data_IF_310926473064
#
_entry.id   IF_310926473064
#
_cell.length_a   1.000
_cell.length_b   1.000
_cell.length_c   1.000
_cell.angle_alpha   90.00
_cell.angle_beta   90.00
_cell.angle_gamma   90.00
#
_symmetry.space_group_name_H-M   'P 1'
#
loop_
_entity.id
_entity.type
_entity.pdbx_description
1 polymer ?
#
# COMPACT_ATOMS: atom_id res chain seq x y z
CA UNK A 10 -22.45 10.40 -12.02
CA UNK A 11 -22.14 8.46 -8.71
CA UNK A 12 -18.82 9.98 -7.75
CA UNK A 13 -20.45 13.36 -7.35
CA UNK A 14 -23.75 12.37 -5.76
CA UNK A 15 -21.40 11.03 -3.02
CA UNK A 16 -18.92 13.90 -2.91
CA UNK A 17 -22.16 15.80 -2.64
CA UNK A 18 -23.01 14.35 0.73
CA UNK A 19 -19.34 15.17 1.49
CA UNK A 20 -20.18 18.89 0.72
CA UNK A 21 -23.35 19.36 2.79
CA UNK A 22 -21.37 17.00 5.03
CA UNK A 23 -20.33 20.21 6.82
CA UNK A 24 -20.72 23.20 4.38
CA UNK A 25 -20.43 25.77 7.25
CA UNK A 26 -16.89 26.24 6.19
CA UNK A 27 -17.76 27.02 2.54
CA UNK A 28 -18.99 30.13 4.21
CA UNK A 29 -16.11 31.69 6.22
CA UNK A 30 -14.11 31.12 3.09
CA UNK A 31 -15.83 31.24 -0.32
CA UNK A 32 -16.63 34.58 1.18
CA UNK A 33 -13.29 34.99 3.03
CA UNK A 34 -11.90 34.65 -0.48
CA UNK A 35 -14.31 37.26 -1.57
CA UNK A 36 -12.32 39.79 0.50
CA UNK A 37 -9.37 37.93 -0.97
CA UNK A 38 -10.58 39.47 -4.21
CA UNK A 39 -9.84 42.72 -2.44
CA UNK A 40 -6.29 41.35 -2.54
CA UNK A 41 -6.39 41.77 -6.40
CA UNK A 42 -7.66 45.31 -6.50
CA UNK A 43 -4.22 45.92 -4.95
CA UNK A 44 -1.61 46.33 -7.67
CA UNK A 45 -3.67 47.82 -10.57
CA UNK A 46 -5.30 50.24 -8.15
CA UNK A 47 -1.77 50.80 -6.95
CA UNK A 48 -0.36 51.52 -10.38
CA UNK A 49 -2.34 54.31 -12.08
CA UNK A 50 -4.48 56.92 -10.16
CA UNK A 51 -2.69 56.74 -6.71
CA UNK A 52 0.92 56.28 -8.10
CA UNK A 53 1.23 60.05 -7.82
CA UNK A 54 0.84 59.47 -4.04
CA UNK A 55 3.59 56.82 -3.57
CA UNK A 56 6.35 59.47 -3.40
CA UNK A 57 4.66 62.72 -4.56
CA UNK A 58 2.95 61.50 -1.43
CA UNK A 59 5.37 59.02 0.25
CA UNK A 60 6.46 60.71 3.52
CA UNK A 61 2.76 61.57 3.62
CA UNK A 62 0.85 58.94 1.50
CA UNK A 63 2.70 55.72 0.78
CA UNK A 64 2.30 55.51 4.61
CA UNK A 65 -1.57 55.64 4.38
CA UNK A 66 -1.67 53.11 1.56
CA UNK A 67 0.70 50.84 3.55
CA UNK A 68 -1.66 49.52 6.26
CA UNK A 69 -3.95 48.84 3.35
CA UNK A 70 -0.93 46.73 2.38
CA UNK A 71 1.23 45.03 5.08
CA UNK A 72 -1.93 45.17 7.10
CA UNK A 73 -4.39 44.52 4.20
CA UNK A 74 -2.06 41.96 2.66
CA UNK A 75 -2.06 39.99 5.85
CA UNK A 76 -5.68 40.92 6.12
CA UNK A 77 -6.80 39.39 2.89
CA UNK A 78 -4.07 36.73 3.50
CA UNK A 79 -3.64 35.58 7.14
CA UNK A 80 -7.41 35.67 7.40
CA UNK A 81 -7.92 33.16 4.67
CA UNK A 82 -5.65 31.16 6.93
CA UNK A 83 -8.44 30.39 9.45
CA UNK A 84 -11.46 30.76 7.21
CA UNK A 85 -9.87 28.03 5.14
CA UNK A 86 -8.64 25.79 7.99
CA UNK A 87 -11.36 26.62 10.43
CA UNK A 88 -13.26 25.76 7.34
CA UNK A 89 -12.21 23.49 4.50
CA UNK A 90 -9.24 22.24 6.58
CA UNK A 91 -10.34 22.23 10.27
CA UNK A 92 -13.39 21.01 8.45
CA UNK A 93 -12.93 18.78 5.38
CA UNK A 94 -9.99 17.71 7.40
CA UNK A 95 -11.57 16.41 10.61
CA UNK A 96 -14.46 15.38 8.42
CA UNK A 97 -12.83 12.44 6.87
CA UNK A 98 -11.21 11.93 10.17
CA UNK A 99 -14.69 11.00 11.21
CA UNK A 100 -15.25 8.92 8.10
CA UNK A 101 -12.56 6.41 9.28
CA UNK A 102 -14.46 5.91 12.49
CA UNK A 103 -17.65 5.09 10.72
CA UNK A 104 -15.69 2.63 8.79
CA UNK A 105 -14.68 0.47 11.78
CA UNK A 106 -18.38 -0.23 12.31
CA UNK A 107 -19.64 -0.76 8.70
CA UNK A 108 -17.08 -3.51 8.99
CA UNK A 109 -18.27 -5.49 12.00
CA UNK A 110 -21.67 -5.53 10.06
CA UNK A 111 -20.05 -7.14 7.06
CA UNK A 112 -18.16 -9.49 9.48
CA UNK A 113 -15.62 -12.31 8.92
CA UNK A 114 -15.81 -13.66 5.38
CA UNK A 115 -15.99 -10.40 3.50
CA UNK A 116 -13.98 -8.38 6.02
CA UNK A 117 -11.15 -10.77 6.69
CA UNK A 118 -10.62 -11.81 3.08
CA UNK A 119 -9.04 -8.51 2.03
CA UNK A 120 -5.31 -8.19 2.95
CA UNK A 121 -4.92 -6.95 6.63
CA UNK A 122 -2.54 -4.29 5.42
CA UNK A 123 -5.41 -3.41 3.12
CA UNK A 124 -7.75 -2.56 5.91
CA UNK A 125 -4.81 -0.25 6.80
CA UNK A 126 -3.87 1.85 3.69
CA UNK A 127 -7.55 2.03 2.86
CA UNK A 128 -8.22 3.10 6.41
CA UNK A 129 -5.52 5.64 6.21
CA UNK A 130 -3.94 6.47 2.85
CA UNK A 131 -7.12 6.11 0.79
CA UNK A 132 -9.47 8.42 2.66
CA UNK A 133 -6.79 11.06 3.04
CA UNK A 134 -6.48 11.41 -0.75
CA UNK A 135 -10.23 11.62 -0.56
CA UNK A 136 -10.73 14.93 1.22
CA UNK A 137 -7.49 16.63 0.27
CA UNK A 138 -8.70 15.93 -3.23
CA UNK A 139 -12.10 17.36 -2.38
CA UNK A 140 -9.88 19.86 -0.60
CA UNK A 141 -8.45 21.18 -3.91
CA UNK A 142 -11.81 20.90 -5.70
CA UNK A 143 -12.59 24.14 -3.95
CA UNK A 144 -9.08 25.72 -4.25
CA UNK A 145 -10.22 25.93 -7.82
CA UNK A 146 -13.80 27.43 -8.03
CA UNK A 147 -12.95 30.41 -6.01
CA UNK A 148 -9.15 30.70 -6.18
CA UNK A 149 -10.37 31.53 -9.63
CA UNK A 150 -13.67 33.14 -8.65
CA UNK A 151 -11.18 35.51 -7.08
CA UNK A 152 -8.30 35.96 -9.49
CA UNK A 153 -10.89 36.02 -12.24
CA UNK A 154 -13.80 38.03 -10.84
CA UNK A 155 -10.90 39.90 -9.35
CA UNK A 156 -9.83 41.81 -12.38
CA UNK A 157 -10.86 39.63 -15.20
CA UNK A 158 -14.15 41.37 -14.43
CA UNK A 159 -12.53 44.77 -14.78
CA UNK A 160 -9.87 44.34 -17.45
CA UNK A 161 -12.86 43.28 -19.51
CA UNK A 162 -13.93 46.84 -20.20
CA UNK A 163 -10.84 48.90 -19.27
CA UNK A 164 -8.30 47.07 -21.56
CA UNK A 165 -10.08 44.48 -23.80
CA UNK A 166 -12.94 46.48 -25.25
CA UNK A 167 -11.57 49.98 -24.82
CA UNK A 168 -8.90 48.00 -26.67
CA UNK A 169 -9.83 45.12 -29.09
CA UNK A 170 -6.24 43.81 -29.00
CA UNK A 171 -7.74 41.73 -26.23
CA UNK A 172 -10.90 41.28 -28.37
CA UNK A 173 -8.48 38.97 -30.15
CA UNK A 174 -5.46 38.24 -27.93
CA UNK A 175 -8.23 36.91 -25.74
CA UNK A 176 -9.77 34.48 -28.29
CA UNK A 177 -6.38 33.01 -28.91
CA UNK A 178 -5.36 33.10 -25.26
CA UNK A 179 -7.94 30.33 -25.15
CA UNK A 180 -7.36 28.04 -28.13
CA UNK A 181 -3.59 28.11 -27.77
CA UNK A 182 -4.28 27.68 -24.11
CA UNK A 183 -6.83 24.96 -24.72
CA UNK A 184 -4.09 22.90 -26.34
CA UNK A 185 -1.16 23.46 -24.00
CA UNK A 186 -3.92 23.22 -21.47
CA UNK A 187 -6.00 20.17 -22.45
CA UNK A 188 -2.51 18.80 -23.29
CA UNK A 189 -2.02 18.46 -19.48
CA UNK A 190 -5.54 16.90 -19.02
CA UNK A 191 -4.79 14.54 -21.93
CA UNK A 192 -1.34 13.02 -21.33
CA UNK A 193 -2.22 12.61 -17.56
CA UNK A 194 -4.57 9.79 -18.66
CA UNK A 195 -2.46 8.25 -21.42
CA UNK A 196 0.65 7.71 -19.27
CA UNK A 197 -0.84 5.45 -16.51
CA UNK A 198 -2.38 3.28 -19.29
CA UNK A 199 1.21 2.65 -20.19
CA UNK A 200 2.47 2.61 -16.59
CA UNK A 201 0.31 0.10 -14.76
CA UNK A 202 0.37 -1.80 -18.00
CA UNK A 203 4.12 -2.10 -17.90
CA UNK A 204 3.99 -2.83 -14.20
CA UNK A 205 1.18 -5.33 -14.09
CA UNK A 206 2.36 -6.79 -17.40
CA UNK A 207 5.20 -7.85 -15.16
CA UNK A 208 4.18 -9.24 -11.81
CA UNK A 209 1.61 -10.92 -14.07
CA UNK A 210 4.40 -13.30 -14.49
CA UNK A 211 6.00 -13.30 -11.05
CA UNK A 212 3.20 -14.93 -9.10
CA UNK A 213 3.85 -18.17 -10.95
CA UNK A 214 6.54 -19.76 -8.79
CA UNK A 215 6.14 -22.63 -11.26
CA UNK A 216 7.49 -20.68 -14.37
CA UNK A 217 10.04 -19.30 -11.92
CA UNK A 218 11.51 -22.80 -11.27
CA UNK A 219 10.97 -23.98 -14.91
CA UNK A 220 12.52 -20.87 -16.61
CA UNK A 221 15.19 -18.38 -15.54
CA UNK A 222 15.76 -16.19 -18.57
CA UNK A 223 12.80 -14.12 -17.43
CA UNK A 224 14.86 -11.08 -18.57
CA UNK A 225 13.39 -11.42 -22.04
CA UNK A 226 9.98 -10.20 -21.17
CA UNK A 227 11.78 -8.58 -18.24
CA UNK A 228 14.00 -6.09 -20.07
CA UNK A 229 11.36 -4.86 -22.51
CA UNK A 230 9.26 -4.48 -19.43
CA UNK A 231 11.73 -1.78 -18.54
CA UNK A 232 11.13 -0.48 -22.00
CA UNK A 233 7.37 -0.67 -21.71
CA UNK A 234 7.63 2.00 -18.99
CA UNK A 235 10.95 3.46 -20.23
CA UNK A 236 8.26 4.62 -22.65
CA UNK A 237 5.99 5.28 -19.70
CA UNK A 238 8.53 8.04 -18.97
CA UNK A 239 9.30 9.33 -22.50
CA UNK A 240 5.78 10.69 -22.30
CA UNK A 241 6.38 12.92 -19.33
CA UNK A 242 9.35 13.92 -21.35
CA UNK A 243 7.36 15.34 -24.27
CA UNK A 244 5.34 17.07 -21.45
CA UNK A 245 8.33 19.05 -20.23
CA UNK A 246 8.05 20.17 -23.82
CA UNK A 247 4.67 21.48 -22.67
CA UNK A 248 6.08 22.52 -19.20
CA UNK A 249 8.78 24.36 -21.15
CA UNK A 250 7.53 25.69 -24.50
CA UNK A 251 4.13 26.95 -23.36
CA UNK A 252 6.55 28.80 -21.11
CA UNK A 253 8.14 31.03 -23.76
CA UNK A 254 5.29 30.62 -26.26
CA UNK A 255 3.35 32.52 -23.72
CA UNK A 256 6.19 34.70 -22.37
CA UNK A 257 6.51 36.31 -25.84
CA UNK A 258 2.95 36.05 -27.17
CA UNK A 259 2.59 38.16 -24.07
CA UNK A 260 5.35 40.29 -25.63
CA UNK A 261 2.46 41.30 -28.02
CA UNK A 262 -0.08 43.05 -25.74
CA UNK A 263 2.58 44.88 -23.63
CA UNK A 264 4.50 45.98 -26.81
CA UNK A 265 1.54 47.21 -28.93
CA UNK A 266 1.11 49.84 -26.18
CA UNK A 267 4.84 50.53 -25.45
CA UNK A 268 5.72 52.61 -28.50
CA UNK A 269 1.98 53.38 -28.77
CA UNK A 270 2.03 54.65 -25.22
CA UNK A 271 3.29 57.91 -26.80
CA UNK A 272 0.41 58.45 -29.28
CA UNK A 273 -1.97 55.80 -27.74
CA UNK A 274 -1.55 56.07 -23.88
CA UNK A 275 -2.98 59.55 -24.51
CA UNK A 276 -5.63 57.88 -26.69
CA UNK A 277 -6.96 56.77 -23.36
CA UNK A 278 -4.94 57.09 -20.16
CA UNK A 279 -7.42 54.30 -19.44
CA UNK A 280 -4.94 51.53 -20.71
CA UNK A 281 -1.09 52.09 -21.43
CA UNK A 282 0.13 53.67 -18.19
CA UNK A 283 -1.98 50.74 -16.89
CA UNK A 284 -1.66 47.80 -19.41
CA UNK A 285 1.85 47.00 -18.22
CA UNK A 286 -0.61 45.86 -15.51
CA UNK A 287 -3.71 44.88 -17.54
CA UNK A 288 -1.18 42.36 -18.88
CA UNK A 289 -0.19 41.53 -15.31
CA UNK A 290 -3.88 40.86 -15.19
CA UNK A 291 -3.77 38.34 -18.07
CA UNK A 292 -0.92 36.02 -16.84
CA UNK A 293 -2.36 36.34 -13.30
CA UNK A 294 -5.44 34.58 -14.74
CA UNK A 295 -3.81 31.61 -16.46
CA UNK A 296 -2.40 30.55 -13.05
CA UNK A 297 -6.04 29.60 -12.62
CA UNK A 298 -6.64 27.99 -16.03
CA UNK A 299 -3.41 26.01 -15.68
CA UNK A 300 -4.98 24.56 -12.69
CA UNK A 301 -8.45 24.48 -14.45
CA UNK A 302 -7.63 21.68 -16.74
CA UNK A 303 -5.69 20.11 -13.87
CA UNK A 304 -8.62 20.40 -11.47
CA UNK A 305 -11.49 18.78 -13.35
CA UNK A 306 -8.78 16.14 -13.61
CA UNK A 307 -6.96 16.05 -10.30
CA UNK A 308 -10.45 16.45 -8.87
CA UNK A 309 -11.44 13.14 -10.47
CA UNK A 310 -8.36 11.21 -9.32
CA UNK A 311 -9.36 12.18 -5.79
CA UNK A 312 -13.04 12.54 -4.94
CA UNK A 313 -13.04 9.35 -7.01
CA UNK A 314 -12.34 7.05 -4.13
CA UNK A 315 -14.37 9.52 -2.01
CA UNK A 316 -16.93 7.64 -3.88
CA UNK A 317 -15.14 4.34 -3.31
CA UNK A 318 -15.25 5.22 0.39
CA UNK A 319 -18.42 3.17 0.30
CA UNK A 320 -16.82 1.99 -2.90
CA UNK A 321 -15.57 -0.91 -0.81
CA UNK A 322 -17.81 -1.47 2.27
CA UNK A 323 -20.11 -4.18 0.83
CA UNK A 324 -20.30 -6.16 -2.49
CA UNK A 325 -21.39 -9.78 -1.71
CA UNK A 326 -24.51 -11.69 -0.39
CA UNK A 327 -23.65 -12.05 3.29
CA UNK A 328 -25.47 -14.12 6.01
CA UNK A 329 -28.70 -12.77 7.51
CA UNK A 330 -29.44 -11.78 11.18
CA UNK A 331 -32.11 -13.61 13.23
CA UNK A 332 -35.74 -14.69 14.00
CA UNK A 333 -36.39 -16.95 17.14
CA UNK A 334 -34.60 -15.96 20.39
CA UNK A 335 -35.18 -15.16 24.12
CA UNK A 336 -33.23 -13.61 27.08
CA UNK A 337 -32.08 -16.90 28.75
CA UNK A 338 -29.03 -19.16 29.50
CA UNK A 339 -29.14 -22.44 27.57
CA UNK A 340 -26.85 -23.05 24.60
CA UNK A 341 -27.00 -26.61 23.32
CA UNK A 342 -24.36 -27.93 20.91
CA UNK A 343 -26.59 -30.03 18.62
CA UNK A 344 -24.67 -29.84 15.35
CA UNK A 345 -26.43 -32.59 13.46
CA UNK A 346 -25.13 -32.81 9.90
CA UNK A 347 -21.79 -30.95 10.37
CA UNK A 348 -20.88 -29.11 7.11
CA UNK A 349 -18.39 -26.92 5.40
CA UNK A 350 -15.40 -25.48 6.97
CA UNK A 351 -12.63 -23.07 6.09
CA UNK A 352 -13.50 -20.68 3.23
CA UNK A 353 -16.74 -21.16 1.35
CA UNK A 354 -15.77 -23.01 -1.79
CA UNK A 355 -13.44 -25.42 -0.02
CA UNK A 356 -14.73 -29.04 0.43
CA UNK A 357 -16.71 -28.94 3.69
CA UNK A 358 -14.15 -30.66 6.01
CA UNK A 359 -17.12 -30.84 8.28
CA UNK A 360 -18.66 -33.72 6.31
CA UNK A 361 -21.99 -35.23 7.22
CA UNK A 362 -21.63 -35.58 11.06
CA UNK A 363 -24.38 -35.03 13.71
CA UNK A 364 -23.87 -33.69 17.20
CA UNK A 365 -25.34 -32.53 20.48
CA UNK A 366 -24.13 -30.95 23.70
CA UNK A 367 -26.77 -29.25 25.88
CA UNK A 368 -26.59 -27.43 29.21
CA UNK A 369 -24.42 -28.51 32.12
CA UNK A 370 -21.74 -30.79 30.73
CA UNK A 371 -18.03 -31.43 30.82
CA UNK A 372 -16.80 -32.28 27.37
CA UNK A 373 -13.46 -31.93 25.59
CA UNK A 374 -13.61 -30.99 21.92
CA UNK A 375 -10.96 -32.49 19.75
CA UNK A 376 -11.47 -32.96 16.05
CA UNK A 377 -8.16 -34.53 14.99
CA UNK A 378 -4.99 -32.47 14.95
CA UNK A 379 -5.88 -31.57 11.30
CA UNK A 380 -8.95 -30.25 9.36
CA UNK A 381 -11.27 -31.01 12.26
CA UNK A 382 -9.80 -29.26 15.28
CA UNK A 383 -9.94 -25.64 14.14
CA UNK A 384 -13.27 -25.86 12.30
CA UNK A 385 -15.08 -27.66 15.10
CA UNK A 386 -13.62 -25.79 17.99
CA UNK A 387 -13.58 -22.26 16.59
CA UNK A 388 -16.56 -22.65 14.24
CA UNK A 389 -18.63 -22.88 17.45
CA UNK A 390 -20.15 -19.43 16.68
CA UNK A 391 -21.41 -20.16 13.13
CA UNK A 392 -21.34 -16.53 12.42
CA UNK A 393 -18.64 -18.05 10.27
CA UNK A 394 -19.11 -18.95 6.54
CA UNK A 395 -20.85 -22.29 7.28
CA UNK A 396 -24.13 -23.36 5.70
CA UNK A 397 -23.89 -25.92 8.51
CA UNK A 398 -27.22 -27.73 8.41
CA UNK A 399 -29.15 -29.62 11.13
CA UNK A 400 -26.93 -27.54 13.39
CA UNK A 401 -29.13 -26.55 16.35
CA UNK A 402 -27.77 -24.21 19.04
CA UNK A 403 -29.76 -23.30 22.16
CA UNK A 404 -32.60 -24.55 19.98
CA UNK A 405 -31.94 -22.56 16.82
CA UNK A 406 -30.21 -23.13 13.42
CA UNK A 407 -27.26 -21.00 12.06
CA UNK A 408 -29.23 -18.69 9.67
CA UNK A 409 -31.73 -18.85 12.49
CA UNK A 410 -30.92 -16.68 15.49
CA UNK A 411 -30.99 -13.05 16.47
CA UNK A 412 -27.34 -12.02 16.53
CA UNK A 413 -27.37 -8.97 18.89
CA UNK A 414 -29.44 -10.81 21.58
CA UNK A 415 -28.10 -14.25 20.62
CA UNK A 416 -24.29 -14.02 21.06
CA UNK A 417 -24.76 -11.37 23.84
CA UNK A 418 -24.77 -14.34 26.21
CA UNK A 419 -21.42 -16.12 25.84
CA UNK A 420 -17.75 -16.17 27.00
CA UNK A 421 -15.97 -18.41 24.52
CA UNK A 422 -12.24 -17.94 24.87
CA UNK A 423 -9.03 -19.02 23.04
CA UNK A 424 -5.27 -18.49 23.11
CA UNK A 425 -4.30 -16.31 20.05
CA UNK A 426 -4.18 -13.72 22.80
CA UNK A 427 -4.02 -10.00 22.35
CA UNK A 428 -3.89 -7.09 24.70
CA UNK A 429 -4.83 -3.43 24.29
CA UNK A 430 -1.63 -1.61 25.31
CA UNK A 431 -3.48 0.01 28.27
CA UNK A 432 -3.20 -2.66 30.90
CA UNK A 433 -4.38 -6.12 31.62
CA UNK A 434 -5.93 -4.94 34.84
CA UNK A 435 -8.29 -2.24 33.51
CA UNK A 436 -8.44 -4.69 30.60
CA UNK A 437 -10.43 -7.22 32.69
CA UNK A 438 -12.92 -4.42 33.48
CA UNK A 439 -12.69 -2.49 30.25
CA UNK A 440 -12.36 -4.58 27.05
CA UNK A 441 -15.38 -6.12 28.63
CA UNK A 442 -17.92 -3.17 28.75
CA UNK A 443 -16.19 0.21 28.98
CA UNK A 444 -16.89 1.21 32.60
CA UNK A 445 -18.18 -2.22 33.54
CA UNK A 446 -19.41 -1.81 37.13
CA UNK A 447 -15.85 -2.06 38.55
CA UNK A 448 -15.02 -4.93 40.85
CA UNK A 449 -14.21 -8.27 39.01
CA UNK A 450 -10.91 -6.49 37.91
CA UNK A 451 -9.33 -6.18 41.25
CA UNK A 452 -11.58 -8.38 43.42
CA UNK A 453 -12.38 -11.11 40.93
CA UNK A 454 -8.71 -11.23 39.87
CA UNK A 455 -7.78 -11.79 43.52
CA UNK A 456 -10.05 -14.75 44.46
CA UNK A 457 -9.24 -16.25 41.08
CA UNK A 458 -5.46 -15.71 41.58
CA UNK A 459 -5.13 -13.34 38.65
CA UNK A 460 -4.23 -10.89 41.43
CA UNK A 461 -1.13 -12.44 43.11
CA UNK A 462 0.44 -12.37 39.68
CA UNK A 463 -0.74 -8.85 38.50
CA UNK A 464 0.74 -6.69 41.25
CA UNK A 465 3.61 -9.06 42.22
CA UNK A 466 4.73 -8.49 38.62
CA UNK A 467 6.64 -5.19 37.88
CA UNK A 468 4.67 -2.01 38.38
CA UNK A 469 1.46 -2.16 40.37
CA UNK A 470 -2.10 -1.05 39.68
CA UNK A 471 -2.34 -0.50 35.91
CA UNK A 472 0.71 -1.40 33.80
CA UNK A 473 0.96 0.17 30.34
CA UNK A 474 2.42 -3.03 28.66
CA UNK A 475 5.64 -1.96 26.82
CA UNK A 476 4.79 -4.52 24.20
CA UNK A 477 4.29 -8.26 23.88
CA UNK A 478 6.91 -9.12 26.50
CA UNK A 479 10.69 -8.38 26.98
CA UNK A 480 9.99 -8.57 30.74
CA UNK A 481 6.21 -9.14 30.46
CA UNK A 482 6.79 -11.93 27.93
CA UNK A 483 4.02 -13.82 26.14
CA UNK A 484 2.38 -14.74 29.44
CA UNK A 485 0.93 -11.39 30.64
CA UNK A 486 -0.51 -10.98 27.12
CA UNK A 487 -2.37 -14.29 27.40
CA UNK A 488 -3.18 -13.49 31.07
CA UNK A 489 -5.30 -10.37 30.37
CA UNK A 490 -7.55 -12.58 28.28
CA UNK A 491 -7.92 -15.36 30.91
CA UNK A 492 -8.24 -12.87 33.88
CA UNK A 493 -11.01 -10.73 32.41
CA UNK A 494 -12.71 -13.99 31.48
CA UNK A 495 -12.03 -16.36 34.41
CA UNK A 496 -14.04 -13.47 35.84
CA UNK A 497 -16.22 -12.87 32.72
CA UNK A 498 -19.27 -15.03 33.61
CA UNK A 499 -20.84 -14.62 30.13
CA UNK A 500 -23.07 -17.70 29.52
CA UNK A 501 -21.46 -20.64 27.73
CA UNK A 502 -17.80 -20.32 28.77
CA UNK A 503 -16.63 -21.79 25.44
CA UNK A 504 -13.11 -22.05 26.67
CA UNK A 505 -10.99 -23.74 24.15
CA UNK A 506 -7.29 -24.45 24.14
CA UNK A 507 -6.96 -24.35 27.88
CA UNK A 508 -3.20 -24.47 27.20
CA UNK A 509 -0.99 -24.98 24.17
CA UNK A 510 1.77 -22.84 25.67
CA UNK A 511 1.02 -22.27 29.37
CA UNK A 512 3.26 -23.70 32.10
CA UNK A 513 1.93 -24.96 35.47
CA UNK A 514 1.84 -22.23 38.29
CA UNK A 515 -0.12 -19.36 36.64
CA UNK A 516 -1.80 -21.83 34.23
CA UNK A 517 -2.49 -24.26 37.06
CA UNK A 518 -4.40 -22.12 39.57
CA UNK A 519 -6.42 -20.34 36.88
CA UNK A 520 -7.12 -23.81 35.46
CA UNK A 521 -8.27 -24.39 39.05
CA UNK A 522 -10.58 -21.34 39.15
CA UNK A 523 -11.38 -22.20 35.50
CA UNK A 524 -11.82 -25.99 36.11
CA UNK A 525 -14.46 -24.50 38.52
CA UNK A 526 -17.05 -22.92 36.18
CA UNK A 527 -16.51 -25.92 33.81
CA UNK A 528 -18.18 -28.81 35.76
CA UNK A 529 -21.60 -27.21 36.51
CA UNK A 530 -22.18 -25.34 33.19
CA UNK A 531 -22.27 -26.06 29.50
CA UNK A 532 -18.45 -26.14 28.90
CA UNK A 533 -16.10 -27.03 26.00
CA UNK A 534 -12.31 -27.24 26.19
CA UNK A 535 -10.35 -28.36 23.12
CA UNK A 536 -7.28 -28.32 25.32
CA UNK A 537 -4.55 -30.68 24.07
CA UNK A 538 -4.13 -32.07 27.61
CA UNK A 539 -5.08 -35.44 29.04
CA UNK A 540 -5.42 -34.88 32.77
CA UNK A 541 -8.93 -33.40 32.76
CA UNK A 542 -10.31 -36.37 30.79
CA UNK A 543 -10.61 -38.59 33.87
CA UNK A 544 -13.16 -36.26 35.49
CA UNK A 545 -14.45 -35.12 32.14
CA UNK A 546 -17.60 -37.12 31.99
CA UNK A 547 -17.62 -36.62 28.22
CA UNK A 548 -15.11 -36.29 25.44
CA UNK A 549 -15.63 -36.00 21.79
CA UNK A 550 -13.47 -36.68 18.81
CA UNK A 551 -13.92 -36.91 15.14
CA UNK A 552 -12.32 -36.67 11.79
CA UNK A 553 -13.16 -36.63 8.04
CA UNK A 554 -13.90 -40.38 8.13
CA UNK A 555 -13.45 -41.57 11.74
CA UNK A 556 -16.04 -39.38 13.47
CA UNK A 557 -16.62 -42.26 15.78
CA UNK A 558 -15.62 -41.12 19.22
CA UNK A 559 -17.69 -40.37 22.32
CA UNK A 560 -16.95 -40.88 26.06
CA UNK A 561 -13.79 -40.35 28.24
CA UNK A 562 -10.31 -41.74 29.23
CA UNK A 563 -12.22 -44.88 30.17
CA UNK A 564 -13.46 -46.08 26.68
CA UNK A 565 -10.68 -44.40 24.68
CA UNK A 566 -8.17 -47.00 25.95
CA UNK A 567 -10.77 -49.71 26.52
CA UNK A 568 -10.76 -50.83 22.90
CA UNK A 569 -7.42 -50.28 21.21
CA UNK A 570 -7.89 -48.13 18.08
CA UNK A 571 -6.61 -45.25 15.99
CA UNK A 572 -5.48 -43.58 19.20
CA UNK A 573 -1.76 -44.07 19.69
CA UNK A 574 -0.99 -40.33 18.71
CA UNK A 575 -2.85 -37.97 21.07
CA UNK A 576 -1.99 -40.64 23.68
CA UNK A 577 1.78 -40.04 23.12
CA UNK A 578 2.02 -36.24 22.80
CA UNK A 579 0.38 -36.18 26.27
CA UNK A 580 2.21 -36.99 29.60
CA UNK A 581 4.54 -39.97 30.33
CA UNK B 10 25.50 7.31 7.40
CA UNK B 11 24.33 4.26 5.41
CA UNK B 12 21.58 6.11 3.57
CA UNK B 13 24.15 8.20 1.75
CA UNK B 14 26.84 5.60 1.08
CA UNK B 15 23.97 3.92 -0.89
CA UNK B 16 22.47 7.02 -2.54
CA UNK B 17 26.12 7.44 -3.40
CA UNK B 18 26.19 4.39 -5.62
CA UNK B 19 22.91 5.85 -6.95
CA UNK B 20 24.92 9.04 -7.97
CA UNK B 21 27.91 7.46 -9.77
CA UNK B 22 25.13 5.07 -10.76
CA UNK B 23 24.99 7.20 -13.94
CA UNK B 24 26.48 10.69 -13.16
CA UNK B 25 26.76 11.55 -16.92
CA UNK B 26 23.62 13.55 -16.50
CA UNK B 27 25.00 15.64 -13.58
CA UNK B 28 27.01 17.04 -16.44
CA UNK B 29 24.59 18.26 -19.16
CA UNK B 30 22.77 19.89 -16.31
CA UNK B 31 24.72 21.08 -13.22
CA UNK B 32 26.38 22.86 -16.07
CA UNK B 33 23.20 23.37 -18.15
CA UNK B 34 22.08 25.17 -15.00
CA UNK B 35 25.24 27.11 -15.09
CA UNK B 36 24.00 28.85 -18.27
CA UNK B 37 20.73 28.91 -16.33
CA UNK B 38 22.62 31.33 -14.10
CA UNK B 39 22.77 33.41 -17.26
CA UNK B 40 18.99 33.43 -16.81
CA UNK B 41 19.54 35.55 -13.61
CA UNK B 42 21.84 38.12 -15.08
CA UNK B 43 18.63 38.95 -17.02
CA UNK B 44 16.53 41.40 -15.02
CA UNK B 45 19.18 43.37 -13.00
CA UNK B 46 21.27 43.73 -16.15
CA UNK B 47 18.01 44.70 -17.75
CA UNK B 48 17.16 47.34 -15.17
CA UNK B 49 20.06 49.87 -14.85
CA UNK B 50 22.75 50.45 -17.60
CA UNK B 51 20.69 49.22 -20.69
CA UNK B 52 17.25 50.62 -19.54
CA UNK B 53 18.10 53.68 -21.58
CA UNK B 54 17.98 51.30 -24.59
CA UNK B 55 14.53 49.74 -23.98
CA UNK B 56 12.72 52.71 -25.59
CA UNK B 57 15.41 55.41 -25.97
CA UNK B 58 16.39 52.39 -28.02
CA UNK B 59 13.20 50.30 -28.50
CA UNK B 60 12.41 50.51 -32.26
CA UNK B 61 16.19 50.03 -32.46
CA UNK B 62 17.36 48.24 -29.21
CA UNK B 63 14.66 46.51 -27.20
CA UNK B 64 14.66 44.40 -30.44
CA UNK B 65 18.38 43.42 -30.00
CA UNK B 66 17.92 42.64 -26.33
CA UNK B 67 14.81 40.57 -27.18
CA UNK B 68 16.43 37.46 -28.75
CA UNK B 69 18.62 37.55 -25.71
CA UNK B 70 15.19 37.21 -24.09
CA UNK B 71 12.38 35.20 -25.82
CA UNK B 72 15.26 33.39 -27.43
CA UNK B 73 17.63 33.45 -24.39
CA UNK B 74 14.75 32.79 -21.97
CA UNK B 75 13.87 29.65 -23.87
CA UNK B 76 17.58 29.16 -24.27
CA UNK B 77 18.43 29.08 -20.60
CA UNK B 78 14.97 27.45 -20.09
CA UNK B 79 13.92 24.90 -22.78
CA UNK B 80 17.49 23.70 -22.75
CA UNK B 81 17.42 22.75 -19.15
CA UNK B 82 14.47 20.75 -20.35
CA UNK B 83 16.65 18.07 -21.99
CA UNK B 84 19.81 18.49 -19.95
CA UNK B 85 17.63 17.69 -16.97
CA UNK B 86 15.53 14.89 -18.52
CA UNK B 87 18.17 13.57 -20.84
CA UNK B 88 19.96 13.73 -17.57
CA UNK B 89 18.50 13.52 -14.09
CA UNK B 90 15.12 12.43 -15.54
CA UNK B 91 15.84 10.34 -18.70
CA UNK B 92 18.51 9.24 -16.28
CA UNK B 93 17.64 9.00 -12.58
CA UNK B 94 14.36 8.08 -14.07
CA UNK B 95 15.20 5.00 -16.16
CA UNK B 96 17.79 4.29 -13.53
CA UNK B 97 15.46 3.08 -10.88
CA UNK B 98 13.49 1.62 -13.68
CA UNK B 99 16.43 -0.72 -13.88
CA UNK B 100 16.55 -1.14 -10.12
CA UNK B 101 13.13 -2.94 -10.20
CA UNK B 102 14.51 -5.45 -12.64
CA UNK B 103 17.43 -6.30 -10.44
CA UNK B 104 14.97 -6.81 -7.71
CA UNK B 105 13.10 -9.69 -9.40
CA UNK B 106 16.34 -11.65 -9.25
CA UNK B 107 17.68 -10.78 -5.74
CA UNK B 108 14.39 -12.39 -4.89
CA UNK B 109 14.64 -15.80 -6.51
CA UNK B 110 18.00 -15.97 -4.53
CA UNK B 111 16.21 -15.38 -1.26
CA UNK B 112 13.49 -17.89 -2.42
CA UNK B 113 10.28 -19.17 -0.79
CA UNK B 114 10.33 -18.66 2.97
CA UNK B 115 11.66 -15.15 3.09
CA UNK B 116 10.18 -14.04 -0.23
CA UNK B 117 6.71 -15.44 0.09
CA UNK B 118 6.18 -14.44 3.70
CA UNK B 119 5.77 -10.74 2.94
CA UNK B 120 2.27 -9.75 1.70
CA UNK B 121 1.98 -10.33 -2.14
CA UNK B 122 0.65 -6.84 -2.53
CA UNK B 123 3.83 -5.91 -0.69
CA UNK B 124 6.09 -7.26 -3.36
CA UNK B 125 3.94 -4.85 -5.48
CA UNK B 126 3.96 -1.35 -3.80
CA UNK B 127 7.56 -1.96 -2.86
CA UNK B 128 8.25 -2.98 -6.43
CA UNK B 129 6.48 0.06 -7.67
CA UNK B 130 5.52 2.83 -5.24
CA UNK B 131 8.59 2.51 -3.02
CA UNK B 132 11.40 2.81 -5.56
CA UNK B 133 9.64 5.65 -7.34
CA UNK B 134 9.77 7.80 -4.23
CA UNK B 135 13.36 6.72 -4.20
CA UNK B 136 14.70 8.46 -7.26
CA UNK B 137 12.24 11.33 -7.50
CA UNK B 138 13.47 12.02 -4.01
CA UNK B 139 17.04 11.74 -5.14
CA UNK B 140 15.58 13.66 -8.07
CA UNK B 141 14.91 16.75 -5.90
CA UNK B 142 18.16 16.31 -3.94
CA UNK B 143 19.75 17.92 -6.94
CA UNK B 144 16.94 20.46 -7.71
CA UNK B 145 18.39 21.97 -4.57
CA UNK B 146 22.25 22.19 -4.82
CA UNK B 147 22.21 23.97 -8.06
CA UNK B 148 18.70 25.46 -8.36
CA UNK B 149 20.41 27.40 -5.61
CA UNK B 150 23.95 27.23 -6.97
CA UNK B 151 22.18 29.22 -9.67
CA UNK B 152 19.80 31.62 -8.00
CA UNK B 153 22.50 32.16 -5.41
CA UNK B 154 25.78 32.26 -7.37
CA UNK B 155 23.47 34.00 -9.80
CA UNK B 156 23.30 37.34 -8.12
CA UNK B 157 23.84 36.56 -4.50
CA UNK B 158 27.44 36.59 -5.75
CA UNK B 159 26.98 40.08 -7.18
CA UNK B 160 24.53 41.79 -4.83
CA UNK B 161 27.20 40.97 -2.30
CA UNK B 162 29.40 43.90 -3.29
CA UNK B 163 27.02 46.12 -5.32
CA UNK B 164 24.23 46.49 -2.65
CA UNK B 165 25.31 44.85 0.68
CA UNK B 166 28.77 46.29 1.24
CA UNK B 167 28.50 49.41 -0.90
CA UNK B 168 25.52 49.48 1.45
CA UNK B 169 25.69 47.97 5.01
CA UNK B 170 21.88 47.94 5.28
CA UNK B 171 22.43 44.43 3.95
CA UNK B 172 25.48 44.09 6.27
CA UNK B 173 22.61 43.79 8.73
CA UNK B 174 19.34 43.08 6.88
CA UNK B 175 21.36 40.10 5.80
CA UNK B 176 22.29 38.82 9.33
CA UNK B 177 18.67 38.96 10.28
CA UNK B 178 17.42 37.61 6.96
CA UNK B 179 19.00 34.46 8.37
CA UNK B 180 17.99 34.16 12.03
CA UNK B 181 14.42 35.22 11.38
CA UNK B 182 14.64 32.93 8.43
CA UNK B 183 16.26 30.18 10.43
CA UNK B 184 13.16 30.10 12.62
CA UNK B 185 10.36 30.38 10.08
CA UNK B 186 12.71 28.13 8.20
CA UNK B 187 13.79 25.43 10.65
CA UNK B 188 10.14 25.77 11.76
CA UNK B 189 9.25 23.85 8.56
CA UNK B 190 12.06 21.25 9.16
CA UNK B 191 10.86 20.89 12.76
CA UNK B 192 7.08 20.45 12.68
CA UNK B 193 7.48 18.07 9.66
CA UNK B 194 8.93 15.52 12.12
CA UNK B 195 6.67 16.19 15.09
CA UNK B 196 3.38 15.70 13.21
CA UNK B 197 3.87 12.08 12.00
CA UNK B 198 4.88 11.12 15.56
CA UNK B 199 1.36 12.14 16.38
CA UNK B 200 -0.14 10.81 13.14
CA UNK B 201 0.97 7.20 12.90
CA UNK B 202 0.59 7.17 16.63
CA UNK B 203 -3.07 8.04 16.39
CA UNK B 204 -3.47 5.66 13.50
CA UNK B 205 -1.58 2.65 14.81
CA UNK B 206 -2.87 3.38 18.29
CA UNK B 207 -6.08 2.34 16.61
CA UNK B 208 -5.83 -0.70 14.42
CA UNK B 209 -3.74 -1.81 17.38
CA UNK B 210 -7.07 -2.71 18.67
CA UNK B 211 -8.87 -3.84 15.53
CA UNK B 212 -6.89 -6.99 14.80
CA UNK B 213 -8.36 -8.58 17.89
CA UNK B 214 -11.56 -10.07 16.55
CA UNK B 215 -11.88 -11.39 20.10
CA UNK B 216 -12.29 -7.91 21.80
CA UNK B 217 -14.49 -7.14 18.81
CA UNK B 218 -17.03 -9.87 19.78
CA UNK B 219 -16.58 -9.30 23.56
CA UNK B 220 -16.94 -5.46 23.46
CA UNK B 221 -18.78 -3.06 21.13
CA UNK B 222 -18.39 0.36 22.71
CA UNK B 223 -15.05 0.61 20.98
CA UNK B 224 -15.95 4.28 20.38
CA UNK B 225 -14.40 5.18 23.70
CA UNK B 226 -10.86 4.72 22.63
CA UNK B 227 -12.30 5.23 19.15
CA UNK B 228 -13.48 8.85 19.41
CA UNK B 229 -10.39 10.18 21.18
CA UNK B 230 -8.53 8.38 18.47
CA UNK B 231 -10.12 10.98 16.22
CA UNK B 232 -8.87 13.51 18.67
CA UNK B 233 -5.37 12.02 18.80
CA UNK B 234 -5.01 13.04 15.13
CA UNK B 235 -7.61 15.86 15.27
CA UNK B 236 -4.50 17.11 17.07
CA UNK B 237 -2.39 15.55 14.34
CA UNK B 238 -4.01 18.28 12.19
CA UNK B 239 -4.05 21.26 14.62
CA UNK B 240 -0.31 21.18 14.08
CA UNK B 241 -0.42 21.82 10.37
CA UNK B 242 -2.77 24.53 11.44
CA UNK B 243 -0.20 26.45 13.49
CA UNK B 244 2.03 25.93 10.36
CA UNK B 245 -0.30 27.92 8.12
CA UNK B 246 0.61 30.43 10.77
CA UNK B 247 4.11 29.91 9.41
CA UNK B 248 2.80 29.58 5.78
CA UNK B 249 0.98 32.86 6.39
CA UNK B 250 2.85 35.14 8.80
CA UNK B 251 6.37 34.59 7.47
CA UNK B 252 4.48 35.81 4.42
CA UNK B 253 3.88 39.40 5.56
CA UNK B 254 6.66 39.36 8.18
CA UNK B 255 8.88 39.12 5.20
CA UNK B 256 6.75 41.17 2.78
CA UNK B 257 7.23 44.23 5.02
CA UNK B 258 10.62 43.53 6.60
CA UNK B 259 11.36 43.70 2.92
CA UNK B 260 9.54 47.05 3.06
CA UNK B 261 12.79 48.11 4.91
CA UNK B 262 15.55 47.70 2.27
CA UNK B 263 13.43 49.03 -0.63
CA UNK B 264 12.22 52.03 1.48
CA UNK B 265 15.56 53.14 2.98
CA UNK B 266 16.57 53.88 -0.62
CA UNK B 267 13.18 55.25 -1.89
CA UNK B 268 13.25 58.69 -0.26
CA UNK B 269 17.05 58.28 -0.10
CA UNK B 270 17.11 57.69 -3.81
CA UNK B 271 17.05 61.49 -4.07
CA UNK B 272 20.15 62.22 -1.92
CA UNK B 273 21.45 58.57 -1.84
CA UNK B 274 20.81 57.10 -5.39
CA UNK B 275 23.30 59.82 -6.36
CA UNK B 276 25.48 58.64 -3.45
CA UNK B 277 26.12 55.74 -5.75
CA UNK B 278 24.04 55.13 -8.85
CA UNK B 279 25.46 51.73 -7.99
CA UNK B 280 22.38 50.83 -5.76
CA UNK B 281 18.97 52.80 -5.69
CA UNK B 282 18.01 52.97 -9.38
CA UNK B 283 19.01 49.28 -8.98
CA UNK B 284 18.01 48.13 -5.40
CA UNK B 285 14.32 48.02 -6.35
CA UNK B 286 16.08 45.04 -8.01
CA UNK B 287 18.89 44.22 -5.49
CA UNK B 288 15.81 43.55 -3.31
CA UNK B 289 14.32 41.49 -6.15
CA UNK B 290 17.62 39.72 -5.66
CA UNK B 291 16.97 39.03 -1.92
CA UNK B 292 13.43 37.42 -2.15
CA UNK B 293 14.61 35.57 -5.30
CA UNK B 294 17.11 33.85 -2.95
CA UNK B 295 14.78 32.71 -0.17
CA UNK B 296 12.83 30.67 -2.78
CA UNK B 297 15.96 28.57 -2.42
CA UNK B 298 16.30 28.65 1.39
CA UNK B 299 12.59 27.85 1.75
CA UNK B 300 13.38 24.75 -0.07
CA UNK B 301 16.79 24.45 1.79
CA UNK B 302 15.35 23.47 5.08
CA UNK B 303 12.78 21.42 3.12
CA UNK B 304 15.45 19.62 1.11
CA UNK B 305 17.83 18.28 3.76
CA UNK B 306 14.46 17.06 5.01
CA UNK B 307 12.42 15.97 2.00
CA UNK B 308 15.75 14.56 0.82
CA UNK B 309 15.80 12.28 3.89
CA UNK B 310 12.17 11.12 3.54
CA UNK B 311 13.14 9.92 0.07
CA UNK B 312 16.67 8.68 -0.56
CA UNK B 313 15.85 7.03 2.77
CA UNK B 314 14.24 3.98 1.25
CA UNK B 315 16.75 4.39 -1.61
CA UNK B 316 18.74 2.92 1.12
CA UNK B 317 15.98 0.50 2.04
CA UNK B 318 16.06 -0.57 -1.62
CA UNK B 319 18.42 -3.20 -0.32
CA UNK B 320 16.81 -2.16 2.92
CA UNK B 321 14.55 -5.16 2.35
CA UNK B 322 16.24 -7.77 0.09
CA UNK B 323 17.70 -10.05 2.82
CA UNK B 324 17.56 -10.17 6.68
CA UNK B 325 17.40 -13.85 7.79
CA UNK B 326 19.66 -17.03 7.78
CA UNK B 327 18.43 -18.80 4.67
CA UNK B 328 19.28 -22.34 3.39
CA UNK B 329 22.64 -22.93 1.68
CA UNK B 330 23.34 -24.08 -1.95
CA UNK B 331 25.14 -27.40 -2.67
CA UNK B 332 28.17 -29.78 -2.54
CA UNK B 333 27.84 -33.34 -4.20
CA UNK B 334 26.17 -33.50 -7.65
CA UNK B 335 26.67 -34.77 -11.26
CA UNK B 336 25.07 -34.28 -14.73
CA UNK B 337 22.80 -37.43 -14.74
CA UNK B 338 19.14 -38.68 -14.57
CA UNK B 339 18.40 -40.52 -11.33
CA UNK B 340 16.29 -38.91 -8.63
CA UNK B 341 15.43 -41.28 -5.80
CA UNK B 342 12.72 -40.42 -3.27
CA UNK B 343 14.37 -41.78 -0.08
CA UNK B 344 12.87 -39.49 2.54
CA UNK B 345 13.85 -41.41 5.65
CA UNK B 346 12.84 -39.51 8.78
CA UNK B 347 10.22 -37.15 7.23
CA UNK B 348 10.21 -33.80 9.14
CA UNK B 349 8.68 -30.42 9.41
CA UNK B 350 6.16 -29.04 7.14
CA UNK B 351 4.34 -25.78 6.55
CA UNK B 352 6.13 -22.74 7.99
CA UNK B 353 9.21 -23.26 10.13
CA UNK B 354 7.97 -22.99 13.69
CA UNK B 355 4.88 -25.09 13.08
CA UNK B 356 4.95 -28.69 14.50
CA UNK B 357 6.58 -30.76 11.74
CA UNK B 358 3.44 -32.48 10.32
CA UNK B 359 6.02 -34.63 8.64
CA UNK B 360 6.74 -36.56 11.85
CA UNK B 361 9.35 -39.26 12.01
CA UNK B 362 8.58 -41.24 8.80
CA UNK B 363 11.13 -42.90 6.42
CA UNK B 364 10.78 -43.28 2.69
CA UNK B 365 12.26 -44.33 -0.63
CA UNK B 366 11.35 -44.16 -4.30
CA UNK B 367 14.19 -44.62 -6.81
CA UNK B 368 14.31 -44.62 -10.62
CA UNK B 369 11.69 -46.21 -12.83
CA UNK B 370 8.55 -46.62 -10.75
CA UNK B 371 4.82 -46.02 -10.80
CA UNK B 372 3.68 -44.72 -7.46
CA UNK B 373 0.78 -42.54 -6.33
CA UNK B 374 1.51 -40.09 -3.53
CA UNK B 375 -1.27 -39.48 -1.13
CA UNK B 376 -0.65 -38.29 2.38
CA UNK B 377 -4.18 -38.04 3.78
CA UNK B 378 -6.54 -35.35 2.61
CA UNK B 379 -5.12 -33.15 5.45
CA UNK B 380 -1.63 -32.11 6.76
CA UNK B 381 0.09 -34.80 4.76
CA UNK B 382 -1.01 -34.33 1.18
CA UNK B 383 0.32 -30.86 0.47
CA UNK B 384 3.57 -31.21 2.44
CA UNK B 385 4.50 -34.59 0.98
CA UNK B 386 3.45 -33.95 -2.55
CA UNK B 387 4.62 -30.37 -2.98
CA UNK B 388 7.52 -30.50 -0.51
CA UNK B 389 9.15 -32.85 -3.05
CA UNK B 390 11.72 -30.12 -3.88
CA UNK B 391 12.97 -29.43 -0.34
CA UNK B 392 14.09 -26.07 -1.41
CA UNK B 393 11.24 -25.47 0.97
CA UNK B 394 11.73 -24.60 4.71
CA UNK B 395 12.28 -28.26 5.78
CA UNK B 396 15.16 -29.42 7.92
CA UNK B 397 13.92 -32.76 6.66
CA UNK B 398 16.52 -35.25 7.86
CA UNK B 399 17.55 -38.71 6.51
CA UNK B 400 15.91 -37.37 3.36
CA UNK B 401 18.05 -38.63 0.47
CA UNK B 402 17.26 -37.53 -3.10
CA UNK B 403 19.17 -38.87 -6.12
CA UNK B 404 21.65 -39.76 -3.39
CA UNK B 405 21.91 -36.42 -1.61
CA UNK B 406 20.37 -34.74 1.50
CA UNK B 407 18.34 -31.42 1.46
CA UNK B 408 21.12 -29.02 2.63
CA UNK B 409 23.21 -31.24 0.42
CA UNK B 410 22.85 -30.62 -3.30
CA UNK B 411 23.98 -28.11 -5.87
CA UNK B 412 20.83 -26.16 -6.70
CA UNK B 413 21.62 -24.77 -10.22
CA UNK B 414 22.79 -28.19 -11.54
CA UNK B 415 20.52 -30.16 -9.18
CA UNK B 416 16.95 -28.98 -9.97
CA UNK B 417 17.98 -28.26 -13.60
CA UNK B 418 16.89 -31.83 -14.29
CA UNK B 419 13.20 -32.09 -13.39
CA UNK B 420 9.62 -31.54 -14.67
CA UNK B 421 7.44 -31.66 -11.57
CA UNK B 422 4.00 -30.28 -12.39
CA UNK B 423 0.79 -29.31 -10.54
CA UNK B 424 -2.61 -27.74 -11.16
CA UNK B 425 -2.59 -24.19 -9.57
CA UNK B 426 -2.13 -23.31 -13.21
CA UNK B 427 -1.11 -19.99 -14.58
CA UNK B 428 -0.53 -18.67 -18.02
CA UNK B 429 1.53 -15.73 -19.32
CA UNK B 430 -1.00 -13.70 -21.33
CA UNK B 431 0.99 -14.33 -24.54
CA UNK B 432 -0.32 -17.70 -25.63
CA UNK B 433 -0.33 -21.27 -24.52
CA UNK B 434 1.25 -22.30 -27.79
CA UNK B 435 4.43 -20.18 -27.72
CA UNK B 436 4.05 -20.87 -23.98
CA UNK B 437 4.97 -24.56 -24.46
CA UNK B 438 8.13 -23.39 -26.30
CA UNK B 439 8.78 -20.20 -24.38
CA UNK B 440 8.08 -20.30 -20.60
CA UNK B 441 10.35 -23.28 -21.03
CA UNK B 442 13.65 -21.69 -22.34
CA UNK B 443 13.04 -18.46 -24.28
CA UNK B 444 13.70 -19.57 -27.88
CA UNK B 445 13.80 -23.24 -26.99
CA UNK B 446 14.79 -24.97 -30.23
CA UNK B 447 11.23 -24.74 -31.63
CA UNK B 448 9.35 -27.94 -32.36
CA UNK B 449 7.71 -29.58 -29.23
CA UNK B 450 5.23 -26.58 -29.36
CA UNK B 451 3.55 -27.41 -32.56
CA UNK B 452 4.82 -30.94 -33.25
CA UNK B 453 4.93 -32.26 -29.71
CA UNK B 454 1.51 -30.72 -29.02
CA UNK B 455 0.17 -32.62 -32.02
CA UNK B 456 1.31 -36.20 -31.28
CA UNK B 457 0.35 -35.59 -27.66
CA UNK B 458 -3.08 -34.22 -28.64
CA UNK B 459 -2.42 -30.80 -27.23
CA UNK B 460 -2.75 -29.78 -30.90
CA UNK B 461 -6.30 -30.88 -31.88
CA UNK B 462 -7.49 -28.72 -29.02
CA UNK B 463 -5.19 -25.64 -29.56
CA UNK B 464 -6.15 -24.68 -33.11
CA UNK B 465 -9.68 -26.21 -33.07
CA UNK B 466 -10.27 -23.70 -30.27
CA UNK B 467 -10.99 -20.04 -31.33
CA UNK B 468 -8.19 -18.24 -33.12
CA UNK B 469 -5.36 -20.30 -34.54
CA UNK B 470 -1.59 -20.17 -34.18
CA UNK B 471 -0.87 -18.00 -31.10
CA UNK B 472 -3.85 -16.80 -29.07
CA UNK B 473 -3.33 -13.80 -26.79
CA UNK B 474 -5.57 -15.20 -23.92
CA UNK B 475 -8.14 -12.45 -23.05
CA UNK B 476 -7.92 -13.60 -19.48
CA UNK B 477 -8.56 -16.68 -17.39
CA UNK B 478 -11.51 -17.80 -19.48
CA UNK B 479 -14.90 -16.23 -20.55
CA UNK B 480 -14.62 -18.40 -23.73
CA UNK B 481 -11.20 -19.92 -22.91
CA UNK B 482 -12.41 -20.85 -19.39
CA UNK B 483 -10.22 -22.42 -16.73
CA UNK B 484 -9.22 -25.26 -19.06
CA UNK B 485 -6.90 -23.52 -21.58
CA UNK B 486 -5.12 -21.94 -18.57
CA UNK B 487 -4.42 -25.40 -17.12
CA UNK B 488 -3.70 -26.72 -20.64
CA UNK B 489 -0.66 -24.47 -21.33
CA UNK B 490 0.96 -26.02 -18.30
CA UNK B 491 0.22 -29.66 -19.27
CA UNK B 492 1.05 -29.11 -22.99
CA UNK B 493 4.46 -27.52 -22.52
CA UNK B 494 5.14 -30.27 -20.03
CA UNK B 495 3.52 -33.40 -21.55
CA UNK B 496 6.21 -32.31 -24.00
CA UNK B 497 8.71 -31.03 -21.36
CA UNK B 498 10.85 -34.16 -20.90
CA UNK B 499 12.76 -32.68 -17.92
CA UNK B 500 13.96 -35.64 -15.74
CA UNK B 501 11.68 -36.72 -12.91
CA UNK B 502 8.23 -35.82 -14.27
CA UNK B 503 6.93 -35.10 -10.72
CA UNK B 504 3.41 -34.80 -11.96
CA UNK B 505 1.09 -34.34 -9.11
CA UNK B 506 -2.63 -33.77 -9.06
CA UNK B 507 -3.23 -35.35 -12.43
CA UNK B 508 -6.76 -33.97 -12.06
CA UNK B 509 -8.76 -32.27 -9.33
CA UNK B 510 -10.83 -30.33 -11.88
CA UNK B 511 -10.26 -31.84 -15.37
CA UNK B 512 -13.04 -33.62 -17.25
CA UNK B 513 -12.46 -36.66 -19.49
CA UNK B 514 -11.76 -35.77 -23.25
CA UNK B 515 -8.88 -33.24 -23.00
CA UNK B 516 -7.85 -34.65 -19.59
CA UNK B 517 -8.18 -38.20 -20.88
CA UNK B 518 -5.91 -38.22 -23.96
CA UNK B 519 -3.24 -36.12 -22.27
CA UNK B 520 -3.53 -38.52 -19.33
CA UNK B 521 -2.90 -41.06 -22.13
CA UNK B 522 0.21 -39.31 -23.48
CA UNK B 523 1.00 -38.55 -19.79
CA UNK B 524 0.20 -42.10 -18.50
CA UNK B 525 2.95 -42.82 -21.12
CA UNK B 526 6.09 -41.22 -19.61
CA UNK B 527 4.85 -42.42 -16.15
CA UNK B 528 5.39 -46.24 -16.37
CA UNK B 529 9.04 -46.32 -17.51
CA UNK B 530 10.47 -43.41 -15.44
CA UNK B 531 10.63 -42.28 -11.86
CA UNK B 532 7.01 -40.87 -11.57
CA UNK B 533 4.77 -39.52 -8.79
CA UNK B 534 1.10 -38.60 -9.17
CA UNK B 535 -0.86 -37.45 -6.09
CA UNK B 536 -3.94 -37.49 -8.28
CA UNK B 537 -7.16 -38.01 -6.29
CA UNK B 538 -8.28 -40.72 -8.76
CA UNK B 539 -8.52 -44.45 -8.35
CA UNK B 540 -8.34 -45.85 -11.88
CA UNK B 541 -4.57 -45.73 -12.30
CA UNK B 542 -4.00 -47.68 -9.05
CA UNK B 543 -4.67 -51.05 -10.69
CA UNK B 544 -1.66 -50.68 -13.00
CA UNK B 545 0.19 -48.56 -10.49
CA UNK B 546 2.56 -51.12 -9.18
CA UNK B 547 3.06 -48.93 -6.11
CA UNK B 548 1.00 -46.59 -4.02
CA UNK B 549 1.89 -44.78 -0.90
CA UNK B 550 -0.11 -43.26 1.87
CA UNK B 551 0.54 -41.86 5.23
CA UNK B 552 -0.63 -39.61 7.95
CA UNK B 553 0.48 -38.06 11.26
CA UNK B 554 0.02 -41.42 13.00
CA UNK B 555 -1.07 -43.96 10.39
CA UNK B 556 1.91 -43.77 8.04
CA UNK B 557 1.38 -47.42 7.42
CA UNK B 558 0.50 -47.80 3.76
CA UNK B 559 2.43 -49.29 0.86
CA UNK B 560 1.27 -51.24 -2.25
CA UNK B 561 -1.74 -50.86 -4.64
CA UNK B 562 -5.54 -51.38 -5.13
CA UNK B 563 -4.77 -55.00 -4.33
CA UNK B 564 -3.68 -54.73 -0.61
CA UNK B 565 -5.64 -51.54 0.12
CA UNK B 566 -8.95 -53.51 0.06
CA UNK B 567 -7.36 -56.81 1.04
CA UNK B 568 -7.42 -56.03 4.75
CA UNK B 569 -10.27 -53.75 5.70
CA UNK B 570 -8.91 -50.65 7.47
CA UNK B 571 -9.04 -46.88 7.85
CA UNK B 572 -9.86 -46.66 4.15
CA UNK B 573 -13.59 -46.14 3.68
CA UNK B 574 -13.07 -42.36 2.72
CA UNK B 575 -10.78 -42.12 -0.34
CA UNK B 576 -12.62 -45.27 -1.44
CA UNK B 577 -15.96 -43.34 -1.52
CA UNK B 578 -14.99 -39.99 -3.05
CA UNK B 579 -13.70 -42.07 -5.99
CA UNK B 580 -15.96 -43.74 -8.69
CA UNK B 581 -19.16 -45.82 -8.11
#
# INVERSE_FOLDING_TARGET
MSLHSDESNWQTFKRLWTYIRLYKAGLVVSTIALVINAAADTYMISLLKPLLDEGFGNAESNFLRILPFMILGLMFVRGLSGFASSYCLSWVSGNVVMQMRRRLFNHFMHMPVRFFDQESTGGLLSRITYDSEQVAGATSRALVSIVREGASIIGLLTLMFWNSWQLSLVLIVVAPVVAFAISFVSKRFRKISRNMQTAMGHVTSSAEQMLKGHKVVLSYGGQEVERKRFDKVSNSMRQQTMKLVSAQSIADPVIQMIASLALFAVLFLASVDSIRAELTPGTFTVVFSAMFGLMRPLKALTSVTSEFQRGMAACQTLFGLMDLETERDNGKYEAERVNGEVDVKDVTFTYQGKEKPALSHVSFSIPQGKTVALVGRSGSGKSTIANLFTRFYDVDSGSICLDGHDVRDYKLTNLRRHFALVSQNVHLFNDTIANNIAYAAEGEYTREQIEQAARQAHAMEFIENMPQGLDTVIGENGTSLSGGQRQRVAIARALLRDAPVLILDEATSALDTESERAIQAALDELQKNKTVLVIAHRLSTIEQADEILVVDEGEIIERGRHADLLAQDGAYAQLHRIQFGE
MSLHSDESNWQTFKRLWTYIRLYKAGLVVSTIALVINAAADTYMISLLKPLLDEGFGNAESNFLRILPFMILGLMFVRGLSGFASSYCLSWVSGNVVMQMRRRLFNHFMHMPVRFFDQESTGGLLSRITYDSEQVAGATSRALVSIVREGASIIGLLTLMFWNSWQLSLVLIVVAPVVAFAISFVSKRFRKISRNMQTAMGHVTSSAEQMLKGHKVVLSYGGQEVERKRFDKVSNSMRQQTMKLVSAQSIADPVIQMIASLALFAVLFLASVDSIRAELTPGTFTVVFSAMFGLMRPLKALTSVTSEFQRGMAACQTLFGLMDLETERDNGKYEAERVNGEVDVKDVTFTYQGKEKPALSHVSFSIPQGKTVALVGRSGSGKSTIANLFTRFYDVDSGSICLDGHDVRDYKLTNLRRHFALVSQNVHLFNDTIANNIAYAAEGEYTREQIEQAARQAHAMEFIENMPQGLDTVIGENGTSLSGGQRQRVAIARALLRDAPVLILDEATSALDTESERAIQAALDELQKNKTVLVIAHRLSTIEQADEILVVDEGEIIERGRHADLLAQDGAYAQLHRIQFGE
#
